data_IF_968842731017
#
_entry.id   IF_968842731017
#
_cell.length_a   1.000
_cell.length_b   1.000
_cell.length_c   1.000
_cell.angle_alpha   90.00
_cell.angle_beta   90.00
_cell.angle_gamma   90.00
#
_symmetry.space_group_name_H-M   'P 1'
#
loop_
_entity.id
_entity.type
_entity.pdbx_description
1 polymer ?
#
# COMPACT_ATOMS: atom_id res chain seq x y z
N UNK A 1 18.82 14.43 15.85
CA UNK A 1 19.53 13.29 16.27
C UNK A 1 20.33 12.48 14.97
N UNK A 2 21.51 11.86 15.42
CA UNK A 2 22.26 11.17 14.24
C UNK A 2 21.66 10.07 13.52
N UNK A 3 21.69 10.33 11.87
CA UNK A 3 20.70 9.28 11.24
C UNK A 3 20.63 7.91 11.57
N UNK A 4 21.65 6.69 12.01
CA UNK A 4 20.74 6.03 12.05
C UNK A 4 20.44 5.69 13.63
N UNK A 5 20.56 6.62 14.69
CA UNK A 5 19.86 6.67 15.95
C UNK A 5 18.23 6.84 15.43
N UNK A 6 17.95 7.95 14.56
CA UNK A 6 16.76 8.21 13.78
C UNK A 6 16.15 6.75 12.59
N UNK A 7 16.74 6.22 12.16
CA UNK A 7 16.62 4.53 12.08
C UNK A 7 15.77 3.59 12.78
N UNK A 8 16.95 3.23 13.70
CA UNK A 8 16.25 2.15 15.12
C UNK A 8 15.41 3.19 15.48
N UNK A 9 15.03 4.33 16.24
CA UNK A 9 14.04 4.74 16.86
C UNK A 9 12.96 4.72 15.71
N UNK A 10 12.94 4.88 14.44
CA UNK A 10 11.55 4.43 13.70
C UNK A 10 11.14 2.89 13.51
N UNK A 11 12.00 1.80 13.41
CA UNK A 11 11.94 0.59 13.75
C UNK A 11 11.91 -0.27 14.95
N UNK A 12 11.35 0.66 15.73
CA UNK A 12 11.27 0.41 17.07
C UNK A 12 9.79 1.15 17.61
N UNK A 13 9.01 1.83 16.35
CA UNK A 13 7.93 2.49 16.52
C UNK A 13 7.19 1.41 16.46
N UNK A 14 5.95 0.80 17.30
CA UNK A 14 4.64 0.41 16.83
C UNK A 14 3.99 0.63 15.72
N UNK A 15 3.90 2.36 15.91
CA UNK A 15 2.96 2.63 14.86
C UNK A 15 3.74 2.12 13.05
N UNK A 16 4.81 2.14 13.22
CA UNK A 16 5.95 2.28 11.64
C UNK A 16 5.04 0.25 11.38
N UNK A 17 5.46 -0.41 12.50
CA UNK A 17 5.33 -2.09 12.00
C UNK A 17 3.22 -2.33 12.03
N UNK A 18 2.70 -1.43 12.56
CA UNK A 18 1.25 -1.98 12.31
C UNK A 18 0.86 -1.40 10.67
N UNK A 19 1.34 -0.28 10.46
CA UNK A 19 1.76 0.07 8.93
C UNK A 19 2.18 -0.85 7.86
N UNK A 20 3.34 -1.05 8.39
CA UNK A 20 4.41 -2.39 7.36
C UNK A 20 3.44 -3.49 7.11
N UNK A 21 3.06 -4.58 8.22
CA UNK A 21 2.14 -5.91 8.77
C UNK A 21 0.71 -5.63 7.88
N UNK A 22 0.28 -4.46 8.40
CA UNK A 22 -0.95 -4.51 8.53
C UNK A 22 -1.57 -4.11 6.56
N UNK A 23 -0.41 -2.91 6.29
CA UNK A 23 -0.49 -2.95 4.11
C UNK A 23 0.06 -4.42 3.68
N UNK A 24 1.19 -4.92 4.43
CA UNK A 24 1.73 -6.09 3.69
C UNK A 24 0.16 -7.72 3.71
N UNK A 25 -0.08 -7.77 5.00
CA UNK A 25 -1.48 -8.20 5.28
C UNK A 25 -2.81 -8.12 3.76
N UNK A 26 -2.94 -6.75 3.59
CA UNK A 26 -3.81 -6.28 3.29
C UNK A 26 -3.39 -6.57 1.78
N UNK A 27 -2.19 -6.10 1.03
CA UNK A 27 -1.55 -6.39 -0.08
C UNK A 27 -1.99 -8.35 -0.66
N UNK A 28 -1.38 -8.77 0.76
CA UNK A 28 -1.69 -10.18 0.52
C UNK A 28 -2.86 -11.22 0.26
N UNK A 29 -4.23 -10.58 0.92
CA UNK A 29 -5.44 -11.12 0.68
C UNK A 29 -6.11 -11.33 -0.75
N UNK A 30 -5.99 -10.00 -1.68
CA UNK A 30 -6.01 -10.44 -3.14
C UNK A 30 -5.17 -11.32 -3.97
N UNK A 31 -3.76 -11.47 -3.17
CA UNK A 31 -3.05 -12.57 -3.76
C UNK A 31 -3.45 -14.03 -3.15
N UNK A 32 -3.32 -14.35 -1.59
CA UNK A 32 -4.23 -15.63 -1.36
C UNK A 32 -5.08 -15.75 -1.90
N UNK A 33 -6.54 -14.97 -2.54
CA UNK A 33 -7.42 -15.66 -2.93
C UNK A 33 -7.65 -16.15 -4.42
N UNK A 34 -6.42 -15.16 -5.29
CA UNK A 34 -6.44 -15.92 -6.64
C UNK A 34 -5.63 -17.28 -6.98
N UNK A 35 -4.66 -17.37 -5.72
CA UNK A 35 -4.39 -18.89 -5.44
C UNK A 35 -5.10 -19.95 -5.53
N UNK A 36 -6.18 -19.41 -4.55
CA UNK A 36 -7.10 -20.52 -4.15
C UNK A 36 -7.92 -20.17 -5.73
N UNK A 37 -8.45 -19.44 -5.64
CA UNK A 37 -9.81 -19.63 -7.06
C UNK A 37 -8.96 -19.74 -8.25
N UNK A 38 -7.71 -19.81 -8.44
CA UNK A 38 -7.01 -20.27 -9.50
C UNK A 38 -7.49 -18.69 -10.92
N UNK A 39 -7.94 -17.30 -10.15
CA UNK A 39 -8.50 -16.53 -11.28
C UNK A 39 -8.00 -15.19 -10.87
N UNK A 40 -7.43 -14.46 -11.68
CA UNK A 40 -7.39 -13.05 -11.46
C UNK A 40 -7.98 -12.00 -10.97
N UNK A 41 -9.20 -12.06 -11.54
CA UNK A 41 -10.64 -11.66 -10.95
C UNK A 41 -10.89 -11.72 -9.57
N UNK A 42 -11.12 -10.86 -8.82
CA UNK A 42 -11.93 -11.11 -7.66
C UNK A 42 -13.20 -10.76 -7.32
N UNK A 43 -14.37 -11.50 -7.66
CA UNK A 43 -15.54 -11.58 -7.68
C UNK A 43 -16.80 -10.38 -7.21
N UNK A 44 -15.57 -9.70 -6.00
CA UNK A 44 -16.49 -8.90 -5.06
C UNK A 44 -15.88 -7.68 -5.26
N UNK A 45 -14.51 -7.41 -6.38
CA UNK A 45 -14.17 -6.15 -6.77
C UNK A 45 -14.06 -6.19 -8.36
N UNK A 46 -14.99 -6.83 -9.22
CA UNK A 46 -14.59 -6.65 -10.55
C UNK A 46 -15.97 -5.86 -10.34
N UNK A 47 -15.90 -4.28 -10.48
CA UNK A 47 -17.16 -3.77 -11.02
C UNK A 47 -17.50 -3.45 -11.91
N UNK A 48 -18.94 -3.89 -13.20
CA UNK A 48 -19.19 -4.19 -13.96
C UNK A 48 -19.11 -3.00 -15.01
N UNK A 49 -18.14 -2.66 -15.86
CA UNK A 49 -18.67 -1.41 -16.76
C UNK A 49 -17.44 -0.70 -16.27
N UNK A 50 -16.08 -1.30 -15.55
CA UNK A 50 -14.88 -0.04 -15.76
C UNK A 50 -13.68 -0.57 -16.39
N UNK A 51 -14.02 -1.71 -17.59
CA UNK A 51 -13.06 -1.39 -18.71
C UNK A 51 -13.13 -0.77 -19.55
N UNK A 52 -12.39 0.62 -19.40
CA UNK A 52 -12.09 1.41 -20.23
C UNK A 52 -11.02 0.67 -21.46
N UNK A 53 -10.83 -0.22 -22.66
CA UNK A 53 -10.32 -1.15 -23.28
C UNK A 53 -8.51 -1.14 -22.80
N UNK A 54 -7.99 -1.66 -22.51
CA UNK A 54 -6.49 -2.41 -22.36
C UNK A 54 -5.36 -1.33 -21.62
N UNK A 55 -6.16 -0.32 -20.86
CA UNK A 55 -5.01 1.12 -20.18
C UNK A 55 -5.80 0.93 -18.79
N UNK A 56 -6.96 0.69 -18.52
CA UNK A 56 -7.55 0.52 -16.97
C UNK A 56 -7.78 -1.01 -16.09
N UNK A 57 -6.74 -1.19 -15.25
CA UNK A 57 -7.03 -2.71 -15.04
C UNK A 57 -8.34 -3.23 -14.65
N UNK A 58 -8.55 -4.22 -14.81
CA UNK A 58 -10.41 -4.35 -14.45
C UNK A 58 -10.29 -4.38 -12.58
N UNK A 59 -9.16 -4.72 -12.07
CA UNK A 59 -8.84 -4.99 -10.76
C UNK A 59 -8.37 -2.90 -10.01
N UNK A 60 -9.07 -2.22 -11.10
CA UNK A 60 -8.17 -0.94 -10.53
C UNK A 60 -8.86 -0.60 -8.87
N UNK A 61 -9.98 -0.30 -8.78
CA UNK A 61 -10.38 -0.62 -7.25
C UNK A 61 -9.84 -1.53 -6.65
N UNK A 62 -9.50 -2.51 -6.59
CA UNK A 62 -8.53 -3.13 -5.65
C UNK A 62 -7.24 -2.48 -5.42
N UNK A 63 -6.54 -2.27 -6.91
CA UNK A 63 -5.29 -1.91 -6.86
C UNK A 63 -5.25 -0.40 -6.37
N UNK A 64 -6.31 0.05 -6.58
CA UNK A 64 -6.55 1.77 -5.46
C UNK A 64 -6.56 1.74 -3.84
N UNK A 65 -7.49 0.56 -3.52
CA UNK A 65 -7.30 0.11 -2.23
C UNK A 65 -5.99 -0.48 -1.22
N UNK A 66 -5.64 -1.26 -2.33
CA UNK A 66 -4.34 -2.07 -1.78
C UNK A 66 -3.32 -1.24 -1.83
N UNK A 67 -2.97 -0.70 -2.74
CA UNK A 67 -1.91 0.62 -2.70
C UNK A 67 -2.25 1.89 -1.72
N UNK A 68 -3.74 2.23 -1.41
CA UNK A 68 -3.80 3.48 -0.28
C UNK A 68 -3.07 2.47 0.66
N UNK A 69 -3.04 1.26 1.28
CA UNK A 69 -2.03 0.97 2.31
C UNK A 69 -0.83 0.45 2.14
N UNK A 70 -0.26 -0.21 0.71
CA UNK A 70 0.83 -0.72 0.63
C UNK A 70 1.01 -0.76 -1.02
N UNK A 71 2.06 -0.32 -1.40
CA UNK A 71 3.17 0.72 -0.41
C UNK A 71 3.17 1.71 -0.12
N UNK A 72 2.46 2.53 -0.80
CA UNK A 72 1.74 3.91 -0.37
C UNK A 72 2.15 4.37 0.80
N UNK A 73 0.69 3.92 1.70
CA UNK A 73 0.23 4.32 2.90
C UNK A 73 1.53 4.18 3.73
N UNK A 74 1.37 2.65 3.94
CA UNK A 74 3.16 1.94 4.75
C UNK A 74 4.57 2.92 4.52
N UNK A 75 4.57 3.83 3.34
CA UNK A 75 6.01 4.09 3.13
C UNK A 75 5.92 5.57 3.60
N UNK A 76 4.45 6.45 3.06
CA UNK A 76 3.97 7.41 3.97
C UNK A 76 4.35 7.29 5.55
N UNK A 77 3.56 6.40 6.42
CA UNK A 77 4.13 6.16 7.48
C UNK A 77 5.73 6.51 8.04
N UNK A 78 6.51 5.70 7.35
CA UNK A 78 7.76 5.27 7.14
C UNK A 78 8.82 6.72 7.70
N UNK A 79 8.37 7.44 6.43
CA UNK A 79 8.76 8.69 5.83
C UNK A 79 8.65 9.49 7.31
N UNK A 80 7.31 9.73 7.80
CA UNK A 80 6.92 10.79 8.43
C UNK A 80 7.61 10.38 9.95
N UNK A 81 7.76 9.31 10.21
CA UNK A 81 8.41 8.98 11.40
C UNK A 81 10.00 9.31 11.59
N UNK A 82 10.51 8.64 10.70
CA UNK A 82 11.90 9.09 10.38
C UNK A 82 12.31 10.29 10.22
N UNK A 83 11.44 11.21 9.65
CA UNK A 83 11.41 12.33 9.72
C UNK A 83 11.40 13.39 11.09
N UNK A 84 10.44 12.97 11.78
CA UNK A 84 10.01 13.40 13.15
C UNK A 84 10.94 12.92 14.23
N UNK A 85 11.56 11.55 13.94
CA UNK A 85 12.45 11.05 14.36
C UNK A 85 14.04 11.77 14.53
N UNK A 86 14.35 12.19 12.86
CA UNK A 86 15.27 12.98 12.95
C UNK A 86 16.10 14.05 13.72
N UNK A 87 14.33 14.93 13.02
CA UNK A 87 14.45 16.26 13.84
C UNK A 87 14.05 16.38 15.53
N UNK A 88 13.72 15.34 15.82
CA UNK A 88 13.29 15.20 17.64
C UNK A 88 12.29 15.77 17.69
N UNK A 89 11.18 16.42 17.16
CA UNK A 89 9.42 16.56 17.06
C UNK A 89 8.92 15.93 16.21
N UNK A 90 7.77 16.08 16.64
CA UNK A 90 6.86 15.68 15.45
C UNK A 90 6.53 16.67 14.03
N UNK A 91 6.68 16.26 13.00
CA UNK A 91 6.43 16.90 11.58
C UNK A 91 4.43 16.90 11.58
N UNK A 92 4.63 18.18 10.98
CA UNK A 92 3.21 19.51 10.83
C UNK A 92 2.90 19.56 9.44
N UNK A 93 1.31 19.54 8.94
CA UNK A 93 1.38 20.70 7.93
C UNK A 93 1.58 20.05 6.49
N UNK A 94 2.33 21.16 6.32
CA UNK A 94 3.04 20.45 4.50
C UNK A 94 4.07 19.58 4.93
N UNK A 95 5.06 20.37 5.69
CA UNK A 95 6.15 19.51 5.47
C UNK A 95 5.81 18.09 6.33
N UNK A 96 4.82 17.54 6.78
CA UNK A 96 4.43 15.60 7.42
C UNK A 96 4.39 15.64 5.68
N UNK A 97 3.00 16.03 5.00
CA UNK A 97 2.93 15.23 3.57
C UNK A 97 3.28 15.00 2.47
N UNK A 98 5.18 16.01 2.77
CA UNK A 98 6.33 16.05 2.17
C UNK A 98 7.00 14.91 2.67
N UNK A 99 7.43 14.70 3.77
CA UNK A 99 8.31 13.65 4.11
C UNK A 99 7.41 12.10 3.86
N UNK A 100 6.13 12.10 3.84
CA UNK A 100 4.76 11.07 3.45
C UNK A 100 4.86 10.61 2.20
N UNK A 101 5.14 11.99 1.11
CA UNK A 101 5.30 11.88 -0.47
C UNK A 101 6.59 11.20 -0.51
N UNK A 102 7.66 11.86 -0.13
CA UNK A 102 9.27 10.91 -0.27
C UNK A 102 9.28 9.67 0.07
N UNK A 103 8.63 8.97 1.64
CA UNK A 103 8.62 8.02 2.23
C UNK A 103 7.67 6.71 1.10
N UNK A 104 6.56 7.42 0.54
CA UNK A 104 5.90 6.35 -0.02
C UNK A 104 6.32 6.18 -1.14
N UNK A 105 6.84 7.01 -2.02
CA UNK A 105 7.37 6.71 -3.53
C UNK A 105 9.16 6.41 -3.09
N UNK A 106 9.73 6.61 -2.51
CA UNK A 106 11.16 4.84 -2.07
C UNK A 106 10.04 3.83 -1.85
N UNK A 107 9.68 3.87 -0.92
CA UNK A 107 8.85 2.26 -0.73
C UNK A 107 7.98 1.80 -1.63
N UNK A 108 7.48 2.00 -2.27
CA UNK A 108 6.75 2.36 -4.43
C UNK A 108 8.04 1.60 -4.86
N UNK A 109 9.16 2.77 -5.19
CA UNK A 109 10.04 2.01 -5.73
C UNK A 109 10.96 1.02 -5.60
N UNK A 110 10.94 0.62 -4.24
CA UNK A 110 11.52 -0.58 -3.66
C UNK A 110 10.72 -1.97 -4.02
N UNK A 111 9.36 -1.69 -3.82
CA UNK A 111 8.36 -2.58 -4.01
C UNK A 111 8.73 -2.75 -5.76
N UNK A 112 8.56 -2.07 -6.28
CA UNK A 112 8.44 -2.01 -7.91
C UNK A 112 9.70 -2.52 -8.74
N UNK A 113 11.27 -2.56 -7.98
CA UNK A 113 12.50 -2.98 -7.99
C UNK A 113 12.15 -4.28 -8.14
N UNK A 114 11.59 -4.78 -6.86
CA UNK A 114 11.68 -6.28 -6.44
C UNK A 114 10.01 -6.81 -7.72
N UNK A 115 9.21 -6.27 -8.05
CA UNK A 115 7.98 -6.70 -9.18
C UNK A 115 8.92 -7.06 -9.77
N UNK A 116 10.18 -6.08 -10.98
CA UNK A 116 10.27 -6.05 -11.74
C UNK A 116 11.35 -7.44 -11.82
N UNK A 117 12.14 -7.35 -11.09
CA UNK A 117 13.14 -8.58 -10.77
C UNK A 117 12.42 -9.95 -10.42
N UNK A 118 11.01 -10.44 -9.93
CA UNK A 118 9.95 -11.56 -9.94
C UNK A 118 9.42 -11.47 -11.14
N UNK A 119 9.18 -10.36 -11.90
CA UNK A 119 8.86 -10.25 -13.88
C UNK A 119 9.85 -11.07 -14.23
N UNK A 120 11.08 -10.49 -14.20
CA UNK A 120 12.39 -11.13 -15.30
C UNK A 120 12.16 -12.56 -14.76
N UNK A 121 12.32 -13.44 -13.60
CA UNK A 121 12.41 -14.74 -13.61
C UNK A 121 10.89 -15.37 -14.52
N UNK A 122 10.52 -14.91 -14.91
CA UNK A 122 9.12 -15.70 -15.77
C UNK A 122 8.33 -16.49 -14.81
N UNK A 123 7.89 -16.44 -13.31
CA UNK A 123 7.08 -17.25 -12.96
C UNK A 123 5.75 -17.12 -13.36
N UNK A 124 5.36 -18.48 -13.66
CA UNK A 124 3.72 -18.60 -13.93
C UNK A 124 2.90 -18.11 -13.02
N UNK A 125 2.09 -17.27 -12.64
CA UNK A 125 0.70 -17.20 -11.66
C UNK A 125 -0.16 -18.13 -11.80
N UNK A 126 -0.69 -19.06 -10.77
CA UNK A 126 -1.87 -19.76 -10.45
C UNK A 126 -2.74 -19.56 -11.67
N UNK A 127 -3.11 -18.66 -12.54
CA UNK A 127 -4.23 -18.40 -13.27
C UNK A 127 -3.76 -18.51 -14.27
N UNK A 128 -2.59 -18.84 -14.79
CA UNK A 128 -1.56 -18.88 -15.80
C UNK A 128 -1.78 -20.55 -16.77
N UNK A 129 -2.08 -21.38 -15.88
CA UNK A 129 -2.52 -23.16 -15.65
C UNK A 129 -3.20 -23.12 -17.22
N UNK A 130 -4.40 -22.41 -17.76
CA UNK A 130 -5.37 -22.90 -18.46
C UNK A 130 -5.27 -21.90 -20.23
N UNK A 131 -3.50 -21.86 -20.29
CA UNK A 131 -3.02 -21.54 -21.45
C UNK A 131 -3.03 -19.48 -21.74
N UNK A 132 -3.08 -19.00 -20.67
CA UNK A 132 -2.68 -17.66 -20.44
C UNK A 132 -1.42 -17.41 -20.08
N UNK A 133 -0.69 -16.35 -20.80
CA UNK A 133 0.32 -16.30 -20.62
C UNK A 133 -0.10 -15.25 -19.10
N UNK A 134 0.98 -15.11 -17.66
CA UNK A 134 0.67 -14.44 -16.50
C UNK A 134 1.53 -14.76 -15.53
N UNK A 135 2.76 -14.13 -15.87
CA UNK A 135 3.60 -13.50 -14.70
C UNK A 135 2.49 -13.38 -13.70
N UNK A 136 3.22 -14.01 -12.29
CA UNK A 136 2.58 -13.76 -11.11
C UNK A 136 3.02 -12.38 -10.66
N UNK A 137 4.61 -11.73 -11.03
CA UNK A 137 4.53 -10.63 -11.19
C UNK A 137 4.29 -9.20 -11.60
N UNK A 138 4.19 -8.31 -11.56
CA UNK A 138 3.34 -7.27 -11.96
C UNK A 138 4.24 -6.68 -13.26
N UNK A 139 4.00 -6.14 -14.42
CA UNK A 139 4.42 -6.13 -15.67
C UNK A 139 5.10 -4.48 -15.18
N UNK A 140 6.13 -4.20 -15.68
CA UNK A 140 6.35 -2.45 -15.94
C UNK A 140 5.82 -1.44 -16.17
N UNK A 141 4.56 -1.87 -17.32
CA UNK A 141 3.81 -1.23 -17.58
C UNK A 141 3.05 -0.31 -16.87
N UNK A 142 2.66 -1.08 -15.29
CA UNK A 142 2.19 -0.66 -14.41
C UNK A 142 2.72 0.23 -13.39
N UNK A 143 3.79 0.20 -13.45
CA UNK A 143 4.58 1.53 -12.54
C UNK A 143 4.20 2.65 -12.22
N UNK A 144 3.97 3.08 -13.41
CA UNK A 144 3.82 4.92 -13.35
C UNK A 144 2.52 4.87 -12.59
N UNK A 145 1.73 3.82 -12.90
CA UNK A 145 0.22 4.07 -12.25
C UNK A 145 0.40 3.72 -10.44
N UNK A 146 1.26 2.79 -10.02
CA UNK A 146 1.40 2.13 -8.64
C UNK A 146 2.20 3.97 -8.06
N UNK A 147 3.05 4.63 -8.90
CA UNK A 147 3.24 5.56 -8.54
C UNK A 147 2.72 6.78 -8.19
N UNK A 148 1.80 6.79 -9.22
CA UNK A 148 0.66 8.08 -8.90
C UNK A 148 -0.11 7.48 -8.02
N UNK A 149 -0.78 6.13 -7.80
CA UNK A 149 -1.27 6.21 -6.62
C UNK A 149 -0.79 6.05 -5.03
N UNK A 150 0.97 6.21 -5.22
CA UNK A 150 1.44 6.05 -3.91
C UNK A 150 1.85 7.75 -3.59
N UNK A 151 1.58 8.43 -4.84
CA UNK A 151 1.58 10.38 -4.15
C UNK A 151 0.23 10.34 -3.44
N UNK A 152 -0.77 9.87 -4.33
CA UNK A 152 -2.36 9.75 -3.19
C UNK A 152 -2.35 9.62 -1.93
N UNK A 153 -1.52 8.45 -1.93
CA UNK A 153 -1.86 7.33 -0.56
C UNK A 153 -1.04 8.49 0.90
N UNK A 154 -0.43 9.28 0.39
CA UNK A 154 0.38 10.16 1.77
C UNK A 154 -0.86 10.48 3.03
N UNK A 155 -2.58 10.72 2.16
CA UNK A 155 -3.67 11.22 3.24
C UNK A 155 -4.08 9.55 3.35
N UNK A 156 -3.78 8.10 2.89
CA UNK A 156 -4.77 7.08 3.72
C UNK A 156 -4.58 7.25 5.43
N UNK A 157 -3.48 7.89 5.29
CA UNK A 157 -2.96 7.52 7.04
C UNK A 157 -3.82 8.61 7.91
N UNK A 158 -4.06 9.45 7.54
CA UNK A 158 -5.04 10.41 7.95
C UNK A 158 -6.34 10.17 8.14
N UNK A 159 -7.19 9.43 7.14
CA UNK A 159 -8.40 8.76 7.20
C UNK A 159 -8.24 7.67 7.78
N UNK A 160 -7.53 7.01 7.87
CA UNK A 160 -7.85 5.78 8.80
C UNK A 160 -7.92 6.13 10.21
N UNK A 161 -7.10 7.36 10.69
CA UNK A 161 -7.27 7.93 12.41
C UNK A 161 -8.43 8.39 12.25
N UNK A 162 -9.11 9.58 11.32
CA UNK A 162 -10.60 9.77 11.61
C UNK A 162 -11.82 8.45 11.60
N UNK A 163 -11.32 7.88 10.97
CA UNK A 163 -12.46 6.63 10.60
C UNK A 163 -12.70 5.89 12.10
N UNK A 164 -11.50 5.78 12.46
CA UNK A 164 -11.18 5.21 13.64
C UNK A 164 -11.48 5.85 14.89
N UNK A 165 -10.99 7.36 15.24
CA UNK A 165 -12.28 7.84 16.09
C UNK A 165 -13.43 7.85 16.08
N UNK A 166 -13.93 8.09 14.52
CA UNK A 166 -15.29 8.04 15.05
C UNK A 166 -15.81 7.04 14.88
N UNK A 167 -15.63 5.80 14.80
CA UNK A 167 -15.70 4.26 15.18
C UNK A 167 -15.60 3.97 16.42
N UNK A 168 -14.68 4.77 17.33
CA UNK A 168 -14.73 4.58 18.58
C UNK A 168 -15.17 5.48 19.28
N UNK A 169 -15.91 6.86 18.89
CA UNK A 169 -16.84 7.61 19.83
C UNK A 169 -18.01 6.93 19.58
N UNK A 170 -18.78 6.11 18.55
CA UNK A 170 -19.74 5.23 18.07
C UNK A 170 -19.92 4.52 18.78
N UNK A 171 -18.77 3.84 19.35
CA UNK A 171 -18.80 1.87 20.15
C UNK A 171 -19.06 2.75 21.90
N UNK A 172 -18.48 4.10 21.98
CA UNK A 172 -18.49 4.43 23.22
C UNK A 172 -20.10 4.80 23.97
N UNK A 173 -20.75 5.34 22.52
CA UNK A 173 -21.87 6.02 22.62
C UNK A 173 -22.97 4.86 23.05
N UNK A 174 -22.44 3.78 22.11
CA UNK A 174 -23.48 2.78 22.17
C UNK A 174 -23.20 1.71 23.12
N UNK A 175 -22.00 1.98 23.76
CA UNK A 175 -21.72 0.70 24.75
C UNK A 175 -22.00 1.66 26.55
N UNK A 176 -22.73 2.21 26.24
CA UNK A 176 -22.92 3.58 27.64
C UNK A 176 -22.01 3.33 28.55
N UNK A 177 -20.90 3.70 27.66
CA UNK A 177 -19.29 4.25 28.49
C UNK A 177 -19.06 5.51 28.44
#
# INVERSE_FOLDING_TARGET
MKFPKAVAATLRSKRFWRWEIGGAVIYGIPVAIRFVTKSVEIPILNFPGFWIDHYIPGNMLEKILVNAFFPGGAGGVAGELLASNYRGTAVHGKVKYLYRLGGALLQTAAWSAFQYWGYSLNIIGPWGTGGGWGNIFEHWLVFPFNFTLAAFSIFTPDVVYFVKSCLVKLYRKLSRR
#
